data_IF_069468888470
#
_entry.id   IF_069468888470
#
_cell.length_a   1.000
_cell.length_b   1.000
_cell.length_c   1.000
_cell.angle_alpha   90.00
_cell.angle_beta   90.00
_cell.angle_gamma   90.00
#
_symmetry.space_group_name_H-M   'P 1'
#
loop_
_entity.id
_entity.type
_entity.pdbx_description
1 polymer ?
#
# COMPACT_ATOMS: atom_id res chain seq x y z
N UNK A 1 -3.00 -17.90 -31.94
CA UNK A 1 -3.15 -16.17 -31.92
C UNK A 1 -4.62 -16.10 -30.45
N UNK A 2 -4.36 -15.92 -29.67
CA UNK A 2 -5.00 -15.89 -28.67
C UNK A 2 -5.99 -14.35 -28.20
N UNK A 3 -6.97 -14.49 -28.79
CA UNK A 3 -7.81 -12.58 -28.69
C UNK A 3 -8.45 -12.58 -26.68
N UNK A 4 -8.03 -12.10 -26.14
CA UNK A 4 -8.41 -11.61 -24.52
C UNK A 4 -9.67 -10.81 -24.97
N UNK A 5 -10.84 -10.62 -25.07
CA UNK A 5 -12.09 -9.71 -24.74
C UNK A 5 -12.08 -9.47 -23.32
N UNK A 6 -11.76 -8.29 -23.05
CA UNK A 6 -12.41 -7.90 -21.54
C UNK A 6 -14.25 -7.33 -21.93
N UNK A 7 -14.93 -7.80 -21.36
CA UNK A 7 -16.51 -7.37 -20.60
C UNK A 7 -16.19 -6.16 -19.67
N UNK A 8 -16.96 -5.24 -19.68
CA UNK A 8 -17.24 -4.11 -18.93
C UNK A 8 -18.29 -4.24 -18.48
N UNK A 9 -18.32 -4.67 -17.23
CA UNK A 9 -19.60 -4.28 -16.69
C UNK A 9 -19.42 -4.01 -15.00
N UNK A 10 -20.33 -2.99 -15.06
CA UNK A 10 -20.62 -2.10 -14.12
C UNK A 10 -21.64 -2.28 -13.01
N UNK A 11 -20.65 -2.28 -11.76
CA UNK A 11 -21.34 -2.72 -10.32
C UNK A 11 -19.98 -2.14 -9.16
N UNK A 12 -20.38 -1.34 -8.27
CA UNK A 12 -19.37 -0.92 -7.24
C UNK A 12 -18.21 -0.64 -7.61
N UNK A 13 -17.86 0.93 -7.43
CA UNK A 13 -16.50 1.19 -6.92
C UNK A 13 -15.49 0.36 -5.74
N UNK A 14 -15.50 -0.52 -6.19
CA UNK A 14 -14.49 -1.73 -5.63
C UNK A 14 -13.38 -0.47 -5.36
N UNK A 15 -13.06 0.35 -4.88
CA UNK A 15 -11.64 1.20 -5.19
C UNK A 15 -10.49 -0.35 -5.37
N UNK A 16 -10.63 -0.35 -6.86
CA UNK A 16 -9.63 -1.32 -7.30
C UNK A 16 -8.33 -1.58 -6.63
N UNK A 17 -8.25 -2.88 -5.52
CA UNK A 17 -7.27 -2.87 -4.54
C UNK A 17 -5.86 -3.07 -5.34
N UNK A 18 -5.46 -2.89 -6.10
CA UNK A 18 -4.15 -2.73 -6.88
C UNK A 18 -2.87 -2.77 -5.66
N UNK A 19 -2.54 -3.74 -5.21
CA UNK A 19 -0.99 -4.20 -5.10
C UNK A 19 -0.09 -3.25 -5.33
N UNK A 20 0.33 -2.07 -5.14
CA UNK A 20 1.72 -1.32 -5.91
C UNK A 20 2.31 -0.80 -4.45
N UNK A 21 3.76 -0.77 -5.60
CA UNK A 21 4.83 -0.24 -4.69
C UNK A 21 5.45 -0.30 -3.32
N UNK A 22 5.46 -2.22 -3.58
CA UNK A 22 6.58 -2.57 -2.68
C UNK A 22 7.22 -2.71 -2.38
N UNK A 23 8.03 -1.96 -1.04
CA UNK A 23 9.29 -2.29 -0.23
C UNK A 23 9.68 -3.30 0.63
N UNK A 24 11.03 -3.81 0.39
CA UNK A 24 11.87 -4.73 1.24
C UNK A 24 12.75 -4.05 2.19
N UNK A 25 12.48 -4.09 3.55
CA UNK A 25 13.27 -4.28 4.41
C UNK A 25 14.81 -4.21 4.33
N UNK A 26 15.64 -3.41 4.60
CA UNK A 26 17.42 -4.14 4.72
C UNK A 26 17.92 -4.87 4.71
N UNK A 27 17.08 -6.12 6.07
CA UNK A 27 17.19 -7.51 6.59
C UNK A 27 16.26 -8.15 5.98
N UNK A 28 15.76 -7.84 4.90
CA UNK A 28 14.51 -8.40 4.50
C UNK A 28 13.52 -9.46 5.14
N UNK A 29 13.13 -9.05 6.39
CA UNK A 29 12.56 -9.18 7.19
C UNK A 29 11.31 -8.91 6.50
N UNK A 30 10.81 -7.81 6.68
CA UNK A 30 9.63 -7.04 6.37
C UNK A 30 9.14 -6.60 4.70
N UNK A 31 7.88 -6.56 4.04
CA UNK A 31 7.55 -6.06 2.99
C UNK A 31 6.80 -4.91 2.93
N UNK A 32 6.58 -3.97 2.70
CA UNK A 32 5.42 -3.28 2.78
C UNK A 32 4.62 -2.76 1.11
N UNK A 33 3.46 -2.35 1.13
CA UNK A 33 3.06 -2.39 -0.12
C UNK A 33 2.22 -1.04 0.57
N UNK A 34 1.35 -0.29 -0.90
CA UNK A 34 0.18 0.35 -1.43
C UNK A 34 -1.04 -0.69 -1.28
N UNK A 35 -2.40 -0.76 -0.43
CA UNK A 35 -3.48 -1.55 -1.10
C UNK A 35 -4.47 -0.69 -0.55
N UNK A 36 -5.54 -0.72 -1.14
CA UNK A 36 -6.80 0.52 -1.21
C UNK A 36 -6.56 1.64 -1.08
N UNK A 37 -5.38 2.85 -0.78
CA UNK A 37 -5.31 3.98 -0.35
C UNK A 37 -4.30 4.02 1.45
N UNK A 38 -4.23 2.81 1.67
CA UNK A 38 -3.76 2.65 2.55
C UNK A 38 -2.19 1.74 2.74
N UNK A 39 -1.22 1.83 3.49
CA UNK A 39 -0.13 1.36 3.46
C UNK A 39 -0.01 -0.20 4.54
N UNK A 40 0.43 -1.49 3.92
CA UNK A 40 0.48 -2.54 4.85
C UNK A 40 2.08 -3.35 4.88
N UNK A 41 1.84 -3.94 5.55
CA UNK A 41 2.75 -4.82 5.99
C UNK A 41 3.25 -6.15 6.30
N UNK A 42 4.00 -7.08 5.89
CA UNK A 42 3.47 -8.59 5.67
C UNK A 42 5.04 -9.00 6.29
N UNK A 43 5.49 -10.29 6.80
CA UNK A 43 6.95 -10.78 6.61
C UNK A 43 7.66 -11.52 5.24
N UNK A 44 8.65 -11.24 5.07
CA UNK A 44 9.48 -10.90 3.87
C UNK A 44 9.05 -12.25 3.39
N UNK A 45 8.99 -13.48 3.97
CA UNK A 45 8.86 -15.00 4.22
C UNK A 45 7.47 -14.71 3.67
N UNK A 46 6.28 -13.93 3.64
CA UNK A 46 4.81 -13.99 3.52
C UNK A 46 4.12 -14.39 4.64
N UNK A 47 3.06 -14.48 4.70
CA UNK A 47 1.89 -14.64 5.45
C UNK A 47 0.57 -13.12 5.56
N UNK A 48 0.26 -13.00 7.26
CA UNK A 48 -1.15 -12.65 7.15
C UNK A 48 -0.24 -10.70 7.14
N UNK A 49 -0.82 -9.79 6.44
CA UNK A 49 -0.85 -8.76 6.29
C UNK A 49 -1.49 -7.93 6.82
N UNK A 50 -0.58 -6.77 7.96
CA UNK A 50 -1.31 -5.76 8.61
C UNK A 50 -1.28 -4.46 7.91
N UNK A 51 -2.39 -3.88 8.22
CA UNK A 51 -2.53 -2.68 8.06
C UNK A 51 -2.01 -1.75 9.15
N UNK A 52 -0.81 -0.64 8.33
CA UNK A 52 -0.01 0.55 9.15
C UNK A 52 -1.20 1.52 9.10
N UNK A 53 -1.55 1.96 8.29
CA UNK A 53 -2.57 3.35 8.14
C UNK A 53 -3.89 3.00 7.92
N UNK A 54 -4.62 3.86 8.38
CA UNK A 54 -6.18 3.65 8.71
C UNK A 54 -7.03 5.37 8.69
N UNK A 55 -7.36 5.71 7.35
CA UNK A 55 -7.63 6.89 6.74
C UNK A 55 -8.13 6.79 5.96
N UNK A 56 -9.29 7.68 5.43
CA UNK A 56 -10.18 8.15 4.56
C UNK A 56 -8.85 9.01 3.42
N UNK A 57 -8.14 9.43 3.93
CA UNK A 57 -7.25 9.99 2.54
C UNK A 57 -6.33 8.88 2.07
N UNK A 58 -5.71 9.23 1.29
CA UNK A 58 -4.81 8.39 0.51
C UNK A 58 -3.29 7.57 0.50
N UNK A 59 -2.82 7.40 1.30
CA UNK A 59 -1.42 6.98 1.36
C UNK A 59 -0.70 5.83 0.57
N UNK A 60 0.60 6.11 -0.06
CA UNK A 60 1.10 5.36 -0.76
C UNK A 60 2.20 5.39 -0.91
N UNK A 61 3.11 4.27 -1.78
CA UNK A 61 4.16 4.60 -1.57
C UNK A 61 5.37 4.63 -0.72
N UNK A 62 5.25 2.94 0.41
CA UNK A 62 6.12 3.00 1.40
C UNK A 62 7.83 2.28 0.88
N UNK A 63 8.40 3.34 1.90
CA UNK A 63 9.67 3.22 1.84
C UNK A 63 10.45 2.84 3.77
N UNK A 64 11.17 1.96 3.61
CA UNK A 64 12.01 1.78 4.68
C UNK A 64 13.01 2.47 4.76
N UNK A 65 13.64 3.04 5.94
CA UNK A 65 14.74 3.69 6.72
C UNK A 65 16.05 2.43 6.10
N UNK A 66 17.12 2.94 6.14
CA UNK A 66 18.38 2.14 5.80
C UNK A 66 18.87 1.50 7.01
N UNK A 67 18.15 2.31 8.37
CA UNK A 67 17.92 1.01 9.25
C UNK A 67 16.45 0.11 9.93
N UNK A 68 15.87 0.44 8.85
CA UNK A 68 14.70 -0.80 9.15
C UNK A 68 13.76 0.33 10.32
N UNK A 69 13.95 0.49 11.15
CA UNK A 69 13.13 1.69 12.40
C UNK A 69 11.98 2.37 11.48
N UNK A 70 11.94 3.45 10.81
CA UNK A 70 11.19 4.15 10.38
C UNK A 70 10.47 3.59 9.09
N UNK A 71 9.41 4.24 8.60
CA UNK A 71 8.43 3.86 7.42
C UNK A 71 8.15 5.07 6.92
N UNK A 72 8.58 5.51 6.04
CA UNK A 72 8.23 7.17 5.10
C UNK A 72 7.33 6.88 4.23
N UNK A 73 6.33 7.25 3.87
CA UNK A 73 5.35 7.53 2.91
C UNK A 73 4.87 8.43 2.40
N UNK A 74 3.96 8.59 1.05
CA UNK A 74 3.17 9.86 0.80
C UNK A 74 1.69 9.84 1.04
N UNK A 75 1.27 10.81 2.20
CA UNK A 75 0.39 10.95 2.72
C UNK A 75 -0.61 12.19 1.64
N UNK A 76 -1.92 12.24 1.48
CA UNK A 76 -2.91 13.42 0.73
C UNK A 76 -3.36 13.83 2.16
N UNK A 77 -3.09 13.86 3.28
CA UNK A 77 -3.65 14.32 4.64
C UNK A 77 -3.33 15.69 4.45
N UNK A 78 -4.41 16.70 4.22
CA UNK A 78 -3.87 17.75 4.48
C UNK A 78 -3.81 18.17 5.74
N UNK A 79 -2.60 18.85 5.92
CA UNK A 79 -3.01 19.15 7.50
C UNK A 79 -3.54 20.06 8.36
N UNK A 80 -4.94 19.12 8.86
CA UNK A 80 -6.07 20.07 10.06
C UNK A 80 -4.88 20.65 10.44
N UNK A 81 -4.85 22.43 10.75
CA UNK A 81 -4.40 23.35 11.38
C UNK A 81 -3.70 22.72 12.62
N UNK A 82 -2.45 22.53 13.69
CA UNK A 82 -2.17 22.27 14.78
C UNK A 82 -2.61 23.69 14.60
N UNK A 83 -3.51 24.07 16.11
CA UNK A 83 -3.72 24.98 16.49
C UNK A 83 -3.45 24.98 18.31
#
# INVERSE_FOLDING_TARGET
>A
MTTHRIANSAAATERYAYLRQASLSADGSRVTFSCGGDIWICDGQGGDARRMTAHEDYDAAPIFSPDDRLLAFASRRTGGENI
#
